data_IF_870543336434
#
_entry.id   IF_870543336434
#
_cell.length_a   1.000
_cell.length_b   1.000
_cell.length_c   1.000
_cell.angle_alpha   90.00
_cell.angle_beta   90.00
_cell.angle_gamma   90.00
#
_symmetry.space_group_name_H-M   'P 1'
#
loop_
_entity.id
_entity.type
_entity.pdbx_description
1 polymer ?
#
# COMPACT_ATOMS: atom_id res chain seq x y z
N UNK A 1 4.96 41.26 19.14
CA UNK A 1 3.82 40.36 19.35
C UNK A 1 3.04 39.63 17.87
N UNK A 2 3.35 38.64 17.60
CA UNK A 2 2.53 38.09 15.94
C UNK A 2 1.38 37.94 17.13
N UNK A 3 0.24 38.08 16.44
CA UNK A 3 -0.78 37.77 17.60
C UNK A 3 -1.96 36.71 16.27
N UNK A 4 -1.94 35.62 17.17
CA UNK A 4 -2.85 34.27 16.14
C UNK A 4 -4.59 34.82 16.52
N UNK A 5 -5.66 35.08 15.75
CA UNK A 5 -6.87 35.21 16.17
C UNK A 5 -7.55 34.13 17.12
N UNK A 6 -8.13 34.62 18.21
CA UNK A 6 -8.48 33.57 19.34
C UNK A 6 -9.78 32.63 18.58
N UNK A 7 -10.27 32.79 17.34
CA UNK A 7 -10.93 32.06 16.45
C UNK A 7 -10.30 31.07 15.58
N UNK A 8 -9.23 31.08 15.53
CA UNK A 8 -8.08 30.28 14.84
C UNK A 8 -7.93 28.63 15.34
N UNK A 9 -8.71 27.77 14.87
CA UNK A 9 -8.97 26.23 15.10
C UNK A 9 -7.59 24.99 14.09
N UNK A 10 -6.93 25.89 13.28
CA UNK A 10 -6.46 25.16 12.44
C UNK A 10 -5.04 25.51 12.24
N UNK A 11 -3.80 24.90 11.99
CA UNK A 11 -2.26 25.75 11.65
C UNK A 11 -2.03 24.98 10.58
N UNK A 12 -2.13 24.79 9.17
CA UNK A 12 -1.78 24.11 8.23
C UNK A 12 -0.36 23.85 8.18
N UNK A 13 0.05 22.36 7.39
CA UNK A 13 1.54 22.27 7.38
C UNK A 13 2.04 23.59 6.29
N UNK A 14 3.68 23.24 7.03
CA UNK A 14 4.43 24.72 6.84
C UNK A 14 4.19 25.52 7.34
N UNK A 15 3.17 26.65 8.00
CA UNK A 15 2.50 27.74 7.91
C UNK A 15 3.52 28.80 8.12
N UNK A 16 4.23 28.33 9.11
CA UNK A 16 5.38 28.89 9.96
C UNK A 16 6.85 28.17 9.74
N UNK A 17 6.70 27.76 8.50
CA UNK A 17 7.94 27.28 7.90
C UNK A 17 8.92 28.32 7.65
N UNK A 18 10.30 28.10 8.35
CA UNK A 18 11.49 28.89 8.02
C UNK A 18 11.27 30.59 8.86
N UNK A 19 10.05 30.62 9.73
CA UNK A 19 10.10 32.30 10.12
C UNK A 19 11.05 32.13 11.19
N UNK A 20 12.31 32.29 10.56
CA UNK A 20 13.35 32.14 11.22
C UNK A 20 13.59 33.55 12.55
N UNK A 21 12.94 34.28 12.14
CA UNK A 21 13.03 35.87 12.96
C UNK A 21 11.66 35.91 14.12
N UNK A 22 10.57 35.02 13.91
CA UNK A 22 9.50 34.54 14.63
C UNK A 22 10.07 34.34 15.69
N UNK A 23 10.62 35.04 16.81
CA UNK A 23 11.14 34.13 18.34
C UNK A 23 10.02 34.47 19.07
N UNK A 24 8.68 35.01 19.30
CA UNK A 24 7.51 34.91 19.69
C UNK A 24 6.30 34.75 19.32
N UNK A 25 5.79 33.45 19.77
CA UNK A 25 4.23 33.33 19.18
C UNK A 25 3.27 32.99 20.63
N UNK A 26 2.08 33.74 20.86
CA UNK A 26 1.19 33.07 21.09
C UNK A 26 0.05 32.47 20.07
N UNK A 27 -0.07 30.86 20.56
CA UNK A 27 -1.60 30.44 19.97
C UNK A 27 -2.17 29.71 21.15
N UNK A 28 -3.51 30.50 20.16
CA UNK A 28 -4.61 30.42 21.44
C UNK A 28 -5.07 28.98 21.82
N UNK A 29 -5.97 28.29 22.51
CA UNK A 29 -6.30 27.45 22.94
C UNK A 29 -7.34 26.98 22.31
N UNK A 30 -7.81 27.83 21.53
CA UNK A 30 -8.98 27.46 20.33
C UNK A 30 -8.35 26.61 18.94
N UNK A 31 -7.06 26.01 19.14
CA UNK A 31 -6.30 25.75 18.30
C UNK A 31 -6.19 24.21 18.39
N UNK A 32 -6.67 23.44 17.75
CA UNK A 32 -6.56 22.22 17.70
C UNK A 32 -6.40 20.99 16.90
N UNK A 33 -5.32 21.37 15.90
CA UNK A 33 -5.14 20.99 15.09
C UNK A 33 -3.46 21.46 14.14
N UNK A 34 -2.51 20.67 14.05
CA UNK A 34 -1.70 21.43 13.51
C UNK A 34 -0.69 21.01 12.42
N UNK A 35 -0.57 20.73 11.24
CA UNK A 35 -0.25 20.06 10.35
C UNK A 35 1.50 19.69 10.67
N UNK A 36 1.66 18.96 9.85
CA UNK A 36 2.99 18.62 9.94
C UNK A 36 4.21 19.77 9.86
N UNK A 37 5.43 19.74 10.08
CA UNK A 37 6.38 21.09 9.59
C UNK A 37 5.79 22.40 9.86
N UNK A 38 4.59 22.59 10.39
CA UNK A 38 4.54 23.86 10.30
C UNK A 38 4.79 24.91 11.19
N UNK A 39 5.96 24.59 12.25
CA UNK A 39 6.99 25.48 12.39
C UNK A 39 8.56 25.08 12.31
N UNK A 40 8.96 24.22 11.25
CA UNK A 40 10.09 23.99 10.94
C UNK A 40 10.81 25.38 10.64
N UNK A 41 12.36 24.91 10.88
CA UNK A 41 13.34 25.98 10.99
C UNK A 41 12.62 27.90 11.70
N UNK A 42 11.59 27.42 12.04
CA UNK A 42 10.92 28.57 13.21
C UNK A 42 11.45 29.04 14.05
N UNK A 43 12.15 30.25 14.60
CA UNK A 43 12.88 30.70 15.65
C UNK A 43 11.54 30.26 17.27
N UNK A 44 10.40 30.65 17.08
CA UNK A 44 9.46 30.04 18.23
C UNK A 44 10.21 28.43 18.51
N UNK A 45 9.56 28.05 17.65
CA UNK A 45 9.91 26.36 17.59
C UNK A 45 11.62 26.19 18.41
N UNK A 46 12.76 26.57 17.68
CA UNK A 46 13.81 26.25 18.04
C UNK A 46 14.03 26.91 19.59
N UNK A 47 13.72 27.49 20.26
CA UNK A 47 13.46 28.43 21.19
C UNK A 47 12.83 27.65 22.63
N UNK A 48 11.81 26.62 22.14
CA UNK A 48 11.41 25.85 22.80
C UNK A 48 12.33 24.81 23.89
N UNK A 49 11.98 24.37 24.73
CA UNK A 49 12.83 23.56 25.93
C UNK A 49 13.00 21.93 25.11
N UNK A 50 13.54 21.12 25.49
CA UNK A 50 13.40 19.79 25.32
C UNK A 50 12.58 19.26 26.02
N UNK A 51 11.47 18.53 24.98
CA UNK A 51 10.13 17.72 25.99
C UNK A 51 9.15 17.86 24.60
N UNK A 52 8.05 17.45 25.17
CA UNK A 52 6.97 18.22 24.15
C UNK A 52 6.10 19.67 24.03
N UNK A 53 6.56 19.97 23.12
CA UNK A 53 6.02 21.31 22.44
C UNK A 53 4.49 21.46 22.08
N UNK A 54 3.94 21.93 23.68
CA UNK A 54 2.28 22.15 23.26
C UNK A 54 2.17 23.34 22.69
N UNK A 55 1.89 23.48 21.94
CA UNK A 55 0.91 24.58 20.69
C UNK A 55 -0.45 24.76 20.72
N UNK A 56 -1.24 25.82 21.74
CA UNK A 56 -2.88 25.82 22.02
C UNK A 56 -3.08 24.36 22.53
N UNK A 57 -4.02 23.16 21.97
CA UNK A 57 -4.60 22.51 22.60
C UNK A 57 -3.88 20.62 21.98
N UNK A 58 -3.14 21.41 21.12
CA UNK A 58 -2.63 20.38 20.89
C UNK A 58 -0.74 19.98 20.98
N UNK A 59 -0.30 18.61 21.33
CA UNK A 59 0.96 18.24 22.06
C UNK A 59 1.53 18.26 20.17
N UNK A 60 2.22 19.16 19.59
CA UNK A 60 2.92 19.25 18.07
C UNK A 60 3.86 18.12 17.64
N UNK A 61 4.83 18.38 18.87
CA UNK A 61 6.17 17.72 18.46
C UNK A 61 7.03 17.40 19.66
N UNK A 62 7.74 16.48 19.55
CA UNK A 62 8.53 15.84 20.87
C UNK A 62 9.99 16.89 20.57
N UNK A 63 10.47 17.55 21.08
CA UNK A 63 11.86 18.31 20.48
C UNK A 63 13.02 17.42 21.62
N UNK A 64 14.29 17.36 21.00
CA UNK A 64 15.03 15.97 21.93
C UNK A 64 14.93 14.85 21.38
N UNK A 65 15.91 14.14 22.26
CA UNK A 65 15.67 13.08 22.48
C UNK A 65 15.40 12.05 23.93
N UNK A 66 14.70 11.39 23.18
CA UNK A 66 14.48 10.22 24.88
C UNK A 66 15.01 9.89 25.23
N UNK A 67 15.23 9.42 26.38
CA UNK A 67 16.29 8.36 27.08
C UNK A 67 15.58 7.02 26.81
N UNK A 68 16.37 5.76 26.56
CA UNK A 68 16.45 4.71 26.87
C UNK A 68 14.97 4.19 27.82
N UNK A 69 13.78 3.35 27.64
CA UNK A 69 12.87 2.95 27.96
C UNK A 69 11.95 4.37 28.71
N UNK A 70 12.40 5.20 28.35
CA UNK A 70 11.05 6.56 28.81
C UNK A 70 9.66 6.02 28.54
N UNK A 71 9.07 7.09 29.67
CA UNK A 71 7.48 6.95 29.80
C UNK A 71 7.39 8.29 29.42
N UNK A 72 5.95 8.55 28.85
CA UNK A 72 5.61 9.81 28.45
C UNK A 72 4.05 10.19 29.25
N UNK A 73 3.71 10.80 29.83
CA UNK A 73 2.60 11.69 29.97
C UNK A 73 1.92 12.60 29.29
N UNK A 74 1.00 12.71 28.44
CA UNK A 74 -0.31 13.70 27.67
C UNK A 74 -0.61 14.93 28.70
N UNK A 75 -0.15 16.10 28.72
CA UNK A 75 -0.74 16.64 30.21
C UNK A 75 -2.87 16.22 29.53
N UNK A 76 -3.50 16.75 30.51
CA UNK A 76 -4.80 16.69 30.74
C UNK A 76 -5.41 17.97 29.93
N UNK A 77 -6.23 18.35 29.18
CA UNK A 77 -6.99 19.26 28.72
C UNK A 77 -5.90 18.92 26.65
N UNK A 78 -5.17 18.30 26.55
CA UNK A 78 -4.74 17.77 24.99
C UNK A 78 -5.80 17.64 24.79
N UNK A 79 -6.22 18.22 23.06
CA UNK A 79 -7.01 17.84 22.47
C UNK A 79 -6.74 17.05 20.76
N UNK A 80 -5.36 17.12 20.57
CA UNK A 80 -4.93 16.70 19.31
C UNK A 80 -3.14 15.83 19.50
N UNK A 81 -2.93 15.18 19.41
CA UNK A 81 -1.53 14.77 18.98
C UNK A 81 -0.67 15.10 17.59
N UNK A 82 0.07 15.98 17.14
CA UNK A 82 0.59 16.21 15.95
C UNK A 82 0.47 14.76 15.11
N UNK A 83 1.21 15.34 13.70
CA UNK A 83 1.41 14.10 12.90
C UNK A 83 2.92 14.16 13.29
N UNK A 84 3.73 12.99 13.37
CA UNK A 84 4.95 12.68 13.64
C UNK A 84 5.72 13.32 14.79
N UNK A 85 4.66 13.09 15.97
CA UNK A 85 4.78 14.18 17.26
C UNK A 85 6.12 13.38 17.89
N UNK A 86 5.96 11.87 17.97
CA UNK A 86 6.86 11.35 18.59
C UNK A 86 8.03 10.07 18.42
N UNK A 87 7.60 10.44 16.52
CA UNK A 87 8.61 9.36 15.47
C UNK A 87 9.88 9.24 15.85
N UNK A 88 10.19 8.34 15.83
CA UNK A 88 12.05 7.50 16.51
C UNK A 88 11.86 8.15 17.66
N UNK A 89 11.27 7.96 18.70
CA UNK A 89 11.85 8.54 19.75
C UNK A 89 11.94 6.76 20.73
N UNK A 90 12.76 7.29 21.62
CA UNK A 90 13.23 5.51 22.65
C UNK A 90 11.77 5.67 23.61
N UNK A 91 10.36 5.46 23.37
CA UNK A 91 9.27 5.46 23.87
C UNK A 91 9.02 4.06 24.03
N UNK A 92 8.61 3.96 25.68
CA UNK A 92 8.34 2.20 25.99
C UNK A 92 6.70 3.00 26.22
N UNK A 93 6.12 3.91 27.12
CA UNK A 93 4.79 3.61 27.44
C UNK A 93 4.34 5.37 27.36
N UNK A 94 3.17 5.28 27.23
CA UNK A 94 2.19 6.85 26.59
C UNK A 94 0.63 6.58 27.47
N UNK A 95 0.91 7.73 28.49
CA UNK A 95 -0.64 8.09 28.69
C UNK A 95 -1.06 8.99 27.98
N UNK A 96 -2.45 8.49 27.46
CA UNK A 96 -3.24 9.45 26.90
C UNK A 96 -4.05 9.96 27.53
N UNK A 97 -4.49 11.04 27.60
CA UNK A 97 -5.39 12.26 28.41
C UNK A 97 -7.28 11.77 27.81
N UNK A 98 -7.79 11.61 28.87
CA UNK A 98 -9.65 11.62 28.59
C UNK A 98 -9.85 12.73 27.61
N UNK A 99 -9.43 13.81 27.45
CA UNK A 99 -9.54 14.87 26.61
C UNK A 99 -9.25 14.70 25.06
N UNK A 100 -8.44 13.20 24.80
CA UNK A 100 -7.50 13.63 23.56
C UNK A 100 -9.26 13.18 22.10
N UNK A 101 -9.14 13.63 21.15
CA UNK A 101 -9.99 13.66 20.40
C UNK A 101 -9.23 12.83 18.79
N UNK A 102 -8.14 13.45 18.93
CA UNK A 102 -7.24 13.05 17.64
C UNK A 102 -5.73 13.00 17.79
N UNK A 103 -5.46 11.81 17.06
CA UNK A 103 -4.37 10.80 16.90
C UNK A 103 -3.89 11.31 15.59
N UNK A 104 -2.33 11.88 14.98
CA UNK A 104 -1.68 12.45 13.99
C UNK A 104 -1.54 11.14 13.64
N UNK A 105 -1.28 11.41 11.90
CA UNK A 105 -0.46 10.28 11.37
C UNK A 105 0.92 10.20 11.76
N UNK A 106 1.61 8.80 11.96
CA UNK A 106 2.56 7.84 12.46
C UNK A 106 3.36 8.87 13.65
N UNK A 107 2.38 9.26 14.30
CA UNK A 107 2.38 10.39 15.98
C UNK A 107 3.76 9.37 16.92
N UNK A 108 3.58 8.32 16.55
CA UNK A 108 4.57 6.83 17.23
C UNK A 108 5.39 6.20 16.52
N UNK A 109 4.97 6.36 15.11
CA UNK A 109 5.58 5.24 14.78
C UNK A 109 7.27 5.47 15.43
N UNK A 110 8.26 4.32 14.83
CA UNK A 110 9.31 3.98 14.98
C UNK A 110 9.74 3.68 16.85
N UNK A 111 8.84 3.84 17.45
CA UNK A 111 9.18 3.78 19.28
C UNK A 111 9.03 2.38 19.52
N UNK A 112 9.60 2.32 21.16
CA UNK A 112 9.56 1.15 21.83
C UNK A 112 8.17 1.00 22.26
N UNK A 113 7.22 1.72 22.54
CA UNK A 113 5.98 1.44 22.90
C UNK A 113 5.61 0.06 22.87
N UNK A 114 4.97 -1.06 23.74
CA UNK A 114 4.87 -2.14 24.17
C UNK A 114 3.07 -1.98 23.99
N UNK A 115 2.56 -1.64 24.54
CA UNK A 115 1.28 -1.56 24.56
C UNK A 115 0.63 -0.18 24.36
N UNK A 116 -0.61 0.13 24.32
CA UNK A 116 -1.51 1.50 24.34
C UNK A 116 -2.44 1.34 24.72
N UNK A 117 -3.30 2.23 24.88
CA UNK A 117 -4.68 1.79 25.11
C UNK A 117 -5.69 3.36 24.63
N UNK A 118 -6.02 3.60 23.52
CA UNK A 118 -6.85 4.61 23.00
C UNK A 118 -7.86 4.99 23.71
N UNK A 119 -8.46 6.07 24.31
CA UNK A 119 -9.62 6.84 25.05
C UNK A 119 -10.87 6.57 24.11
N UNK A 120 -11.87 6.75 25.16
CA UNK A 120 -13.17 6.57 24.87
C UNK A 120 -13.19 8.02 23.77
N UNK A 121 -13.03 9.17 23.97
CA UNK A 121 -12.96 10.15 23.47
C UNK A 121 -12.38 10.43 21.96
N UNK A 122 -11.52 9.73 21.71
CA UNK A 122 -11.07 9.49 20.26
C UNK A 122 -12.01 9.25 19.18
N UNK A 123 -11.70 9.73 18.51
CA UNK A 123 -12.74 9.65 17.26
C UNK A 123 -12.34 9.84 16.05
N UNK A 124 -10.95 10.51 15.51
CA UNK A 124 -9.96 10.57 14.27
C UNK A 124 -8.78 9.68 15.17
N UNK A 125 -8.00 9.19 14.05
CA UNK A 125 -6.38 8.95 13.84
C UNK A 125 -6.06 9.19 12.12
N UNK A 126 -4.99 9.90 11.83
CA UNK A 126 -4.00 9.72 10.64
C UNK A 126 -3.54 8.30 10.61
N UNK A 127 -2.89 8.17 9.24
CA UNK A 127 -2.61 6.38 8.57
C UNK A 127 -1.45 6.46 10.22
N UNK A 128 -1.78 5.44 10.63
CA UNK A 128 -1.05 4.11 11.40
C UNK A 128 0.07 4.71 12.23
N UNK A 129 -0.77 5.59 13.54
CA UNK A 129 0.10 6.24 14.72
C UNK A 129 0.94 5.15 14.98
N UNK A 130 1.05 4.13 14.93
CA UNK A 130 2.16 3.01 15.76
C UNK A 130 3.18 2.15 14.38
N UNK A 131 3.10 2.81 13.16
CA UNK A 131 3.80 1.94 12.50
C UNK A 131 5.07 1.64 12.60
N UNK A 132 5.75 0.52 12.67
CA UNK A 132 7.21 0.03 12.71
C UNK A 132 7.54 0.00 14.19
N UNK A 133 6.51 0.09 15.10
CA UNK A 133 6.65 -0.02 16.70
C UNK A 133 7.00 -1.57 16.60
N UNK A 134 8.38 -1.42 16.45
CA UNK A 134 8.66 -3.50 16.28
C UNK A 134 8.33 -4.33 17.88
N UNK A 135 8.13 -2.99 19.41
CA UNK A 135 8.37 -3.66 20.54
C UNK A 135 6.13 -3.52 20.83
N UNK A 136 5.43 -3.20 20.06
CA UNK A 136 4.05 -3.09 19.99
C UNK A 136 3.41 -4.68 20.10
N UNK A 137 2.90 -4.82 21.57
CA UNK A 137 2.60 -6.47 21.32
C UNK A 137 0.66 -6.01 21.32
N UNK A 138 0.19 -4.85 21.74
CA UNK A 138 -1.14 -4.71 22.21
C UNK A 138 -1.81 -3.51 22.03
N UNK A 139 -3.00 -3.20 21.09
CA UNK A 139 -3.83 -2.31 21.48
C UNK A 139 -4.82 -2.57 22.08
N UNK A 140 -5.66 -1.16 22.77
CA UNK A 140 -6.65 -1.59 23.30
C UNK A 140 -7.63 -0.74 23.46
N UNK A 141 -8.94 -0.15 22.88
CA UNK A 141 -9.53 0.65 23.07
C UNK A 141 -10.71 1.05 24.48
N UNK A 142 -11.02 1.70 24.91
CA UNK A 142 -11.88 2.24 26.17
C UNK A 142 -12.92 1.68 25.73
N UNK A 143 -13.86 1.07 26.63
CA UNK A 143 -15.42 1.26 26.40
C UNK A 143 -15.81 2.74 26.13
N UNK A 144 -17.03 2.61 25.02
CA UNK A 144 -17.70 3.21 24.80
C UNK A 144 -16.94 4.25 23.89
N UNK A 145 -15.78 3.51 23.34
CA UNK A 145 -15.49 4.28 22.09
C UNK A 145 -16.55 4.35 20.65
N UNK A 146 -16.66 5.25 19.89
CA UNK A 146 -18.32 4.68 18.90
C UNK A 146 -17.50 5.04 17.86
N UNK A 147 -16.25 5.03 17.81
CA UNK A 147 -15.14 5.16 16.21
C UNK A 147 -14.24 3.83 15.98
N UNK A 148 -13.78 3.78 17.35
CA UNK A 148 -12.80 2.39 16.84
C UNK A 148 -13.19 1.03 17.75
N UNK A 149 -12.12 -0.17 17.33
CA UNK A 149 -12.82 -1.18 18.06
C UNK A 149 -11.38 -2.02 17.87
N UNK A 150 -10.93 -3.14 18.71
CA UNK A 150 -10.36 -3.81 18.19
C UNK A 150 -10.68 -5.04 18.31
N UNK A 151 -10.55 -6.13 17.59
CA UNK A 151 -11.02 -7.15 17.04
C UNK A 151 -9.79 -8.79 16.88
N UNK A 152 -9.60 -9.60 17.13
CA UNK A 152 -8.09 -9.78 16.28
C UNK A 152 -6.93 -9.30 16.85
N UNK A 153 -6.00 -8.44 17.30
CA UNK A 153 -5.41 -7.56 17.31
C UNK A 153 -5.53 -6.37 16.76
N UNK A 154 -6.16 -6.55 15.41
CA UNK A 154 -6.39 -5.60 14.31
C UNK A 154 -7.46 -4.04 15.14
N UNK A 155 -6.20 -3.21 15.20
CA UNK A 155 -7.55 -1.52 15.26
C UNK A 155 -8.47 -1.37 14.62
N UNK A 156 -9.33 -1.01 14.72
CA UNK A 156 -10.39 -0.78 13.21
C UNK A 156 -10.96 0.48 13.32
N UNK A 157 -11.09 1.31 12.39
CA UNK A 157 -11.90 2.44 12.59
C UNK A 157 -13.28 2.04 11.49
N UNK A 158 -14.56 2.09 12.42
CA UNK A 158 -16.02 1.53 12.00
C UNK A 158 -16.43 2.27 10.63
N UNK A 159 -16.08 3.43 10.16
CA UNK A 159 -16.84 4.90 9.44
C UNK A 159 -15.08 5.22 9.03
N UNK A 160 -14.71 5.02 8.57
CA UNK A 160 -13.20 5.61 7.95
C UNK A 160 -13.27 5.82 6.13
N UNK A 161 -12.30 7.11 6.06
CA UNK A 161 -12.69 7.09 4.41
C UNK A 161 -11.35 6.34 3.86
N UNK A 162 -11.68 5.86 2.81
CA UNK A 162 -10.48 4.74 2.11
C UNK A 162 -10.15 5.28 0.63
N UNK A 163 -9.64 4.92 -0.25
CA UNK A 163 -9.31 5.47 -1.55
C UNK A 163 -9.37 4.51 -2.45
N UNK A 164 -10.42 3.45 -3.78
CA UNK A 164 -10.00 2.91 -4.04
C UNK A 164 -9.81 3.21 -5.99
N UNK A 165 -8.58 2.99 -6.00
CA UNK A 165 -7.89 2.95 -7.40
C UNK A 165 -8.95 3.09 -8.33
N UNK A 166 -9.20 4.15 -9.28
CA UNK A 166 -9.79 3.81 -10.59
C UNK A 166 -9.19 3.78 -12.33
N UNK A 167 -8.62 4.36 -11.96
CA UNK A 167 -7.32 4.76 -13.05
C UNK A 167 -5.61 5.43 -12.41
N UNK A 168 -4.88 4.80 -13.56
CA UNK A 168 -3.55 4.89 -13.44
C UNK A 168 -3.25 5.63 -14.72
N UNK A 169 -2.80 6.83 -14.65
CA UNK A 169 -2.88 7.62 -16.11
C UNK A 169 -1.52 7.63 -17.19
N UNK A 170 -0.42 7.17 -15.86
CA UNK A 170 0.77 6.63 -16.81
C UNK A 170 1.14 5.43 -16.20
N UNK A 171 1.30 4.41 -15.85
CA UNK A 171 1.84 3.01 -14.88
C UNK A 171 3.46 3.02 -15.67
N UNK A 172 3.45 3.46 -16.56
CA UNK A 172 5.10 3.47 -16.88
C UNK A 172 5.90 4.76 -16.60
N UNK A 173 5.41 5.71 -16.16
CA UNK A 173 6.50 6.95 -15.36
C UNK A 173 7.44 6.21 -14.59
N UNK A 174 8.60 7.40 -14.36
CA UNK A 174 9.53 6.95 -13.39
C UNK A 174 8.95 7.12 -12.36
N UNK A 175 9.87 7.07 -10.95
CA UNK A 175 8.73 6.81 -9.81
C UNK A 175 9.18 8.31 -8.98
N UNK A 176 10.18 9.09 -9.88
CA UNK A 176 10.62 10.20 -9.56
C UNK A 176 9.80 11.35 -10.45
N UNK A 177 9.02 10.79 -11.05
CA UNK A 177 7.51 11.87 -12.15
C UNK A 177 6.49 11.91 -11.05
N UNK A 178 5.79 13.22 -10.97
CA UNK A 178 4.16 13.27 -10.61
C UNK A 178 3.55 12.17 -11.00
N UNK A 179 2.91 11.52 -10.05
CA UNK A 179 1.98 10.25 -10.37
C UNK A 179 0.98 10.56 -10.36
N UNK A 180 0.38 10.40 -11.48
CA UNK A 180 -1.19 10.73 -11.30
C UNK A 180 -2.36 9.63 -11.75
N UNK A 181 -2.95 9.42 -10.74
CA UNK A 181 -4.16 8.16 -10.46
C UNK A 181 -5.33 8.80 -10.35
N UNK A 182 -6.94 8.54 -10.65
CA UNK A 182 -7.88 9.23 -10.10
C UNK A 182 -8.21 7.37 -9.17
N UNK A 183 -9.12 8.30 -8.07
CA UNK A 183 -9.49 7.50 -7.08
C UNK A 183 -10.82 8.20 -6.77
N UNK A 184 -11.86 7.08 -5.96
CA UNK A 184 -13.15 7.46 -5.61
C UNK A 184 -12.59 6.85 -4.14
N UNK A 185 -13.43 7.84 -2.89
CA UNK A 185 -13.21 7.61 -1.46
C UNK A 185 -14.92 7.47 -0.70
N UNK A 186 -14.67 6.07 -0.77
CA UNK A 186 -16.05 5.66 0.07
C UNK A 186 -15.14 5.61 1.27
N UNK A 187 -16.54 5.22 2.23
CA UNK A 187 -16.64 5.02 3.92
C UNK A 187 -17.17 3.69 4.49
N UNK A 188 -15.90 2.92 4.83
CA UNK A 188 -16.41 1.94 5.52
C UNK A 188 -15.49 1.63 6.54
N UNK A 189 -15.55 0.40 7.21
CA UNK A 189 -14.42 -0.15 8.45
C UNK A 189 -13.66 -0.50 7.66
N UNK A 190 -12.34 0.30 8.23
CA UNK A 190 -10.56 0.10 7.97
C UNK A 190 -9.79 0.26 8.94
N UNK A 191 -8.96 -1.23 8.63
CA UNK A 191 -7.78 -1.85 9.76
C UNK A 191 -7.25 -0.39 9.44
N UNK A 192 -6.57 0.19 10.81
CA UNK A 192 -5.52 1.17 11.30
C UNK A 192 -4.34 1.01 11.76
N UNK A 193 -4.79 -0.61 12.45
CA UNK A 193 -3.13 -0.87 12.40
C UNK A 193 -3.37 -2.32 13.33
N UNK A 194 -2.34 -2.74 13.17
CA UNK A 194 -1.73 -3.95 13.66
C UNK A 194 -0.57 -4.08 14.33
N UNK A 195 -0.60 -4.74 16.00
CA UNK A 195 0.80 -4.49 16.66
C UNK A 195 1.61 -5.94 16.33
N UNK A 196 2.66 -4.81 15.96
CA UNK A 196 4.05 -5.60 15.15
C UNK A 196 4.76 -6.58 15.84
N UNK A 197 4.59 -6.43 17.31
CA UNK A 197 5.27 -7.82 17.59
C UNK A 197 3.45 -8.25 18.53
N UNK A 198 2.86 -8.56 18.38
CA UNK A 198 1.57 -9.26 18.13
C UNK A 198 1.73 -10.84 18.10
N UNK A 199 1.79 -12.13 18.75
CA UNK A 199 2.04 -13.73 18.75
C UNK A 199 1.25 -13.65 17.68
N UNK A 200 0.32 -13.42 16.83
CA UNK A 200 -0.55 -13.40 15.80
C UNK A 200 0.30 -13.95 14.71
N UNK A 201 0.05 -15.10 13.88
CA UNK A 201 1.26 -16.04 13.28
C UNK A 201 0.23 -15.49 11.75
N UNK A 202 -0.97 -15.81 11.82
CA UNK A 202 -1.97 -16.17 10.55
C UNK A 202 -3.20 -15.27 11.03
N UNK A 203 -3.45 -14.23 10.71
CA UNK A 203 -4.65 -12.74 10.61
C UNK A 203 -5.53 -13.18 9.19
N UNK A 204 -7.11 -13.13 9.71
CA UNK A 204 -8.07 -13.23 8.89
C UNK A 204 -8.79 -12.10 9.01
N UNK A 205 -9.02 -11.01 7.76
CA UNK A 205 -9.68 -9.86 8.15
C UNK A 205 -10.95 -9.94 8.35
N UNK A 206 -11.84 -9.41 9.07
CA UNK A 206 -12.75 -9.40 9.33
C UNK A 206 -14.06 -9.06 8.44
N UNK A 207 -15.18 -9.95 7.63
CA UNK A 207 -15.85 -9.72 6.67
C UNK A 207 -16.59 -8.22 6.76
N UNK A 208 -16.19 -7.09 8.03
CA UNK A 208 -16.91 -6.11 7.86
C UNK A 208 -15.71 -4.82 6.87
N UNK A 209 -14.83 -5.25 7.04
CA UNK A 209 -13.58 -4.81 6.84
C UNK A 209 -13.23 -4.52 5.34
N UNK A 210 -13.60 -2.94 4.89
CA UNK A 210 -13.67 -2.42 3.53
C UNK A 210 -12.14 -2.32 2.81
N UNK A 211 -11.10 -1.65 3.90
CA UNK A 211 -9.60 -1.40 3.21
C UNK A 211 -8.99 -1.92 4.17
N UNK A 212 -7.44 -2.30 4.02
CA UNK A 212 -6.65 -2.22 5.14
C UNK A 212 -5.97 -0.96 4.79
N UNK A 213 -5.71 -0.02 6.01
CA UNK A 213 -5.32 1.31 5.77
C UNK A 213 -3.73 1.67 5.99
N UNK A 214 -3.40 2.80 5.57
CA UNK A 214 -1.39 2.78 5.52
C UNK A 214 -1.10 2.12 6.30
N UNK A 215 0.01 1.41 6.07
CA UNK A 215 0.98 1.39 7.04
C UNK A 215 0.59 0.18 8.50
N UNK A 216 -0.54 -0.40 8.08
CA UNK A 216 -1.81 -1.09 9.03
C UNK A 216 -0.41 -2.06 9.57
N UNK A 217 -0.26 -3.16 8.42
CA UNK A 217 0.60 -4.01 9.33
C UNK A 217 2.56 -3.95 9.57
N UNK A 218 2.86 -2.51 8.67
CA UNK A 218 4.24 -2.10 8.51
C UNK A 218 4.94 -3.09 10.06
N UNK A 219 6.13 -3.81 9.13
CA UNK A 219 6.84 -4.09 9.97
C UNK A 219 6.55 -5.45 10.92
N UNK A 220 5.43 -5.78 10.58
CA UNK A 220 5.14 -7.07 11.43
C UNK A 220 5.20 -8.28 11.24
N UNK A 221 4.79 -9.65 11.84
CA UNK A 221 5.90 -10.61 11.88
C UNK A 221 4.86 -11.61 11.79
N UNK A 222 3.84 -11.08 10.54
CA UNK A 222 2.79 -12.52 10.70
C UNK A 222 3.17 -13.16 9.58
N UNK A 223 2.57 -14.27 9.25
CA UNK A 223 3.32 -15.20 8.48
C UNK A 223 2.25 -15.78 7.40
N UNK A 224 1.04 -15.61 7.91
CA UNK A 224 -0.17 -15.90 6.95
C UNK A 224 -1.40 -15.04 7.07
N UNK A 225 -1.72 -14.45 5.77
CA UNK A 225 -2.95 -13.45 6.20
C UNK A 225 -4.08 -14.02 4.77
N UNK A 226 -5.36 -14.41 5.45
CA UNK A 226 -6.39 -14.54 4.56
C UNK A 226 -7.32 -13.27 4.44
N UNK A 227 -7.62 -12.33 3.50
CA UNK A 227 -8.55 -11.72 2.76
C UNK A 227 -9.78 -11.56 2.80
N UNK A 228 -10.75 -10.99 3.30
CA UNK A 228 -12.56 -11.37 3.46
C UNK A 228 -12.97 -11.24 1.73
N UNK A 229 -14.03 -11.33 1.62
CA UNK A 229 -14.74 -11.46 0.88
C UNK A 229 -15.61 -9.79 0.01
N UNK A 230 -15.54 -9.19 1.35
CA UNK A 230 -15.56 -7.63 1.00
C UNK A 230 -14.51 -7.02 0.70
N UNK A 231 -13.76 -7.11 0.97
CA UNK A 231 -12.19 -6.22 1.13
C UNK A 231 -12.13 -5.35 -0.82
N UNK A 232 -11.83 -4.13 -0.38
CA UNK A 232 -12.12 -3.73 -1.63
C UNK A 232 -10.79 -2.64 -1.75
N UNK A 233 -9.55 -2.39 -0.93
CA UNK A 233 -8.39 -2.14 -1.34
C UNK A 233 -7.55 -2.05 -0.04
N UNK A 234 -6.16 -2.34 -0.77
CA UNK A 234 -5.16 -2.71 0.40
C UNK A 234 -4.39 -1.26 -0.09
N UNK A 235 -4.42 -0.49 0.90
CA UNK A 235 -3.31 0.82 1.40
C UNK A 235 -2.42 0.77 0.81
N UNK A 236 -1.43 2.04 0.44
CA UNK A 236 -0.23 2.29 0.66
C UNK A 236 0.56 2.00 1.97
N UNK A 237 1.83 1.18 1.34
CA UNK A 237 2.47 0.27 2.37
C UNK A 237 1.88 -0.39 3.79
N UNK A 238 0.46 -1.02 3.28
CA UNK A 238 0.01 -1.74 4.42
C UNK A 238 0.89 -3.08 5.04
N UNK A 239 1.27 -3.57 4.19
CA UNK A 239 1.95 -4.86 4.70
C UNK A 239 3.73 -4.40 4.52
N UNK A 240 4.42 -3.10 4.18
CA UNK A 240 6.05 -3.14 4.29
C UNK A 240 6.94 -3.34 5.01
N UNK A 241 7.00 -3.97 4.57
CA UNK A 241 8.50 -5.12 5.77
C UNK A 241 8.04 -5.81 6.74
N UNK A 242 6.64 -6.83 5.97
CA UNK A 242 5.95 -7.63 6.31
C UNK A 242 7.08 -8.86 6.12
N UNK A 243 8.60 -9.15 6.51
CA UNK A 243 9.26 -10.21 5.93
C UNK A 243 9.31 -11.04 6.10
N UNK A 244 8.30 -11.81 7.45
CA UNK A 244 7.87 -12.99 7.43
C UNK A 244 6.46 -13.72 6.50
N UNK A 245 6.07 -12.78 5.97
CA UNK A 245 4.75 -12.97 5.16
C UNK A 245 5.04 -13.94 4.22
N UNK A 246 4.49 -15.34 4.47
CA UNK A 246 4.97 -16.26 3.23
C UNK A 246 3.86 -17.07 2.35
N UNK A 247 2.17 -16.30 2.86
CA UNK A 247 1.08 -16.37 2.04
C UNK A 247 0.09 -15.75 2.38
N UNK A 248 -0.64 -14.74 1.09
CA UNK A 248 -1.82 -14.75 1.18
C UNK A 248 -2.93 -14.87 -0.11
N UNK A 249 -4.03 -15.23 0.72
CA UNK A 249 -5.08 -15.39 0.26
C UNK A 249 -6.03 -14.27 -0.32
N UNK A 250 -5.93 -13.77 -1.17
CA UNK A 250 -6.56 -12.80 -1.93
C UNK A 250 -8.41 -13.12 -2.03
N UNK A 251 -8.92 -12.10 -2.31
CA UNK A 251 -10.19 -12.48 -2.24
C UNK A 251 -10.43 -12.09 -3.66
N UNK A 252 -11.85 -12.17 -4.14
CA UNK A 252 -12.36 -11.64 -6.03
C UNK A 252 -12.45 -10.76 -5.36
N UNK A 253 -12.79 -9.86 -4.54
CA UNK A 253 -13.07 -8.15 -4.53
C UNK A 253 -12.38 -7.41 -4.10
N UNK A 254 -10.98 -7.72 -4.31
CA UNK A 254 -10.53 -6.84 -4.10
C UNK A 254 -9.58 -5.70 -5.72
N UNK A 255 -9.94 -4.63 -5.64
CA UNK A 255 -10.20 -3.93 -6.87
C UNK A 255 -8.64 -3.24 -7.05
N UNK A 256 -8.09 -2.92 -5.79
CA UNK A 256 -6.76 -2.05 -6.12
C UNK A 256 -5.43 -2.15 -5.12
N UNK A 257 -4.61 -2.83 -5.49
CA UNK A 257 -3.29 -2.57 -4.40
C UNK A 257 -2.23 -2.03 -4.60
N UNK A 258 -2.59 -0.86 -3.87
CA UNK A 258 -2.08 0.43 -3.56
C UNK A 258 -0.38 0.79 -3.44
N UNK A 259 0.71 1.66 -3.85
CA UNK A 259 1.33 1.85 -3.68
C UNK A 259 2.44 1.40 -2.14
N UNK A 260 3.89 0.20 -2.38
CA UNK A 260 4.69 -0.34 -1.63
C UNK A 260 3.80 -0.90 -0.57
N UNK A 261 2.82 -1.51 -1.34
CA UNK A 261 1.91 -2.25 0.02
C UNK A 261 2.36 -3.58 0.45
N UNK A 262 2.97 -4.04 -0.54
CA UNK A 262 3.90 -5.73 -0.09
C UNK A 262 5.70 -5.42 0.15
N UNK A 263 5.36 -4.12 -0.04
CA UNK A 263 7.01 -3.62 -0.33
C UNK A 263 8.49 -4.49 0.69
N UNK A 264 9.01 -5.42 0.45
CA UNK A 264 10.08 -6.01 0.90
C UNK A 264 9.51 -7.56 1.76
N UNK A 265 8.30 -7.68 0.97
CA UNK A 265 7.54 -9.26 1.82
C UNK A 265 8.91 -10.37 1.22
N UNK A 266 9.59 -9.98 1.99
CA UNK A 266 10.99 -10.98 1.21
C UNK A 266 10.27 -12.89 1.38
N UNK A 267 10.02 -13.33 2.21
CA UNK A 267 9.20 -14.46 2.60
C UNK A 267 7.86 -15.02 1.40
N UNK A 268 7.10 -13.76 0.85
CA UNK A 268 6.71 -14.55 -0.34
C UNK A 268 7.26 -15.13 -1.81
N UNK A 269 6.12 -16.07 -2.10
CA UNK A 269 6.83 -17.01 -3.40
C UNK A 269 5.92 -16.94 -3.89
N UNK A 270 4.57 -17.43 -3.90
CA UNK A 270 3.48 -17.65 -4.85
C UNK A 270 2.46 -16.80 -4.44
N UNK A 271 1.93 -15.99 -5.59
CA UNK A 271 0.91 -15.32 -5.62
C UNK A 271 -0.03 -15.64 -6.95
N UNK A 272 -1.48 -15.68 -6.18
CA UNK A 272 -2.52 -15.48 -7.51
C UNK A 272 -3.97 -14.70 -6.86
N UNK A 273 -3.64 -13.51 -7.51
CA UNK A 273 -4.35 -12.82 -7.33
C UNK A 273 -6.38 -12.67 -7.61
N UNK A 274 -7.31 -12.25 -7.27
CA UNK A 274 -8.74 -12.59 -7.23
C UNK A 274 -8.97 -11.62 -8.81
N UNK A 275 -9.72 -12.31 -9.33
CA UNK A 275 -10.33 -12.01 -10.66
C UNK A 275 -10.53 -10.45 -10.79
N UNK A 276 -11.29 -9.43 -10.26
CA UNK A 276 -11.72 -8.32 -10.25
C UNK A 276 -10.76 -7.17 -10.00
N UNK A 277 -9.55 -7.87 -9.66
CA UNK A 277 -8.16 -6.83 -9.49
C UNK A 277 -7.92 -6.21 -10.67
N UNK A 278 -8.18 -4.57 -10.80
CA UNK A 278 -7.80 -3.85 -11.59
C UNK A 278 -6.79 -3.31 -11.59
N UNK A 279 -6.26 -2.71 -10.79
CA UNK A 279 -4.35 -1.92 -10.36
C UNK A 279 -3.60 -2.60 -9.45
N UNK A 280 -2.69 -2.85 -10.44
CA UNK A 280 -1.06 -3.13 -9.18
C UNK A 280 -0.20 -1.62 -9.46
N UNK A 281 -0.49 -0.89 -8.22
CA UNK A 281 0.72 0.43 -7.85
C UNK A 281 2.07 0.11 -8.23
N UNK A 282 2.93 1.59 -8.15
CA UNK A 282 4.41 1.93 -7.54
C UNK A 282 4.78 0.65 -6.72
N UNK A 283 5.63 0.18 -6.92
CA UNK A 283 6.74 -0.87 -5.79
C UNK A 283 5.73 -1.41 -4.79
N UNK A 284 4.46 -1.96 -5.25
CA UNK A 284 3.39 -2.64 -4.67
C UNK A 284 4.22 -4.01 -4.03
N UNK A 285 4.82 -4.52 -4.81
CA UNK A 285 5.78 -5.94 -4.46
C UNK A 285 7.28 -5.63 -4.50
N UNK A 286 7.93 -4.76 -4.57
CA UNK A 286 8.83 -4.16 -4.63
C UNK A 286 9.79 -4.71 -3.52
N UNK A 287 11.53 -5.53 -3.58
CA UNK A 287 12.01 -6.05 -2.95
C UNK A 287 11.21 -7.62 -2.49
N UNK A 288 10.31 -7.58 -2.79
CA UNK A 288 9.77 -9.24 -2.65
C UNK A 288 11.17 -10.73 -3.47
N UNK A 289 12.32 -10.71 -2.59
CA UNK A 289 13.33 -11.23 -3.41
C UNK A 289 13.10 -12.60 -3.52
N UNK A 290 12.27 -13.69 -2.73
CA UNK A 290 11.96 -15.08 -2.82
C UNK A 290 10.77 -15.03 -3.51
N UNK A 291 10.00 -13.66 -4.38
CA UNK A 291 8.78 -13.98 -5.32
C UNK A 291 9.12 -15.08 -6.63
N UNK A 292 8.55 -16.37 -6.65
CA UNK A 292 8.68 -17.14 -8.08
C UNK A 292 7.82 -17.41 -8.69
N UNK A 293 6.38 -16.59 -8.53
CA UNK A 293 5.27 -16.74 -9.19
C UNK A 293 4.18 -16.17 -8.97
N UNK A 294 3.84 -14.93 -9.59
CA UNK A 294 2.62 -14.56 -9.91
C UNK A 294 1.48 -15.11 -10.76
N UNK A 295 0.37 -15.33 -10.40
CA UNK A 295 -0.97 -15.43 -11.60
C UNK A 295 -1.63 -13.85 -11.26
N UNK A 296 -1.65 -13.50 -12.59
CA UNK A 296 -2.27 -11.80 -13.40
C UNK A 296 -3.73 -12.30 -13.68
N UNK A 297 -5.23 -12.00 -13.64
CA UNK A 297 -6.03 -11.63 -14.12
C UNK A 297 -6.60 -10.96 -15.06
N UNK A 298 -7.41 -11.29 -16.53
CA UNK A 298 -7.59 -10.60 -17.39
C UNK A 298 -7.87 -9.07 -17.21
N UNK A 299 -8.68 -8.86 -15.88
CA UNK A 299 -9.41 -7.48 -15.81
C UNK A 299 -8.14 -6.59 -15.76
N UNK A 300 -6.91 -7.25 -14.89
CA UNK A 300 -5.74 -6.32 -14.54
C UNK A 300 -5.72 -5.08 -15.69
N UNK A 301 -6.41 -3.78 -15.55
CA UNK A 301 -6.14 -3.06 -16.50
C UNK A 301 -4.54 -1.95 -16.56
N UNK A 302 -4.06 -1.82 -15.18
CA UNK A 302 -2.31 -1.21 -15.11
C UNK A 302 -1.67 -1.98 -13.91
N UNK A 303 -0.84 -1.94 -14.87
CA UNK A 303 0.63 -2.25 -13.82
C UNK A 303 1.91 -1.68 -13.75
N UNK A 304 2.17 -1.13 -12.80
CA UNK A 304 3.38 0.32 -12.68
C UNK A 304 4.60 -0.15 -12.81
N UNK A 305 5.45 0.37 -13.35
CA UNK A 305 6.97 0.34 -13.76
C UNK A 305 7.53 -0.59 -12.92
N UNK A 306 7.61 -0.22 -11.58
CA UNK A 306 8.30 -0.92 -10.65
C UNK A 306 7.74 -1.31 -9.90
N UNK A 307 6.16 -2.15 -10.16
CA UNK A 307 5.42 -2.91 -9.20
C UNK A 307 6.18 -4.47 -8.62
N UNK A 308 7.13 -4.72 -9.39
CA UNK A 308 7.94 -6.04 -8.96
C UNK A 308 9.33 -5.67 -8.66
N UNK A 309 10.15 -4.60 -8.90
CA UNK A 309 11.63 -4.26 -8.68
C UNK A 309 11.96 -5.36 -7.88
N UNK A 310 13.16 -5.53 -8.42
CA UNK A 310 13.63 -6.28 -7.64
C UNK A 310 13.39 -7.98 -7.36
N UNK A 311 12.73 -8.58 -7.90
CA UNK A 311 12.01 -9.45 -7.97
C UNK A 311 13.05 -10.85 -8.99
N UNK A 312 13.72 -11.07 -8.83
CA UNK A 312 14.93 -11.36 -9.99
C UNK A 312 14.63 -13.07 -10.62
N UNK A 313 13.59 -13.80 -9.69
CA UNK A 313 13.15 -14.95 -10.25
C UNK A 313 11.41 -15.11 -10.29
N UNK A 314 11.13 -13.65 -10.74
CA UNK A 314 9.45 -13.82 -11.20
C UNK A 314 9.10 -14.36 -12.44
N UNK A 315 8.41 -15.25 -12.27
CA UNK A 315 7.52 -16.08 -13.51
C UNK A 315 6.29 -14.95 -13.33
N UNK A 316 5.78 -14.41 -14.42
CA UNK A 316 4.02 -13.74 -14.52
C UNK A 316 3.43 -15.00 -15.31
N UNK A 317 2.19 -15.24 -14.67
CA UNK A 317 0.92 -16.57 -15.34
C UNK A 317 0.48 -14.77 -15.68
N UNK A 318 -0.67 -15.41 -16.61
CA UNK A 318 -1.54 -14.74 -17.14
C UNK A 318 -2.33 -15.06 -18.36
N UNK A 319 -3.17 -14.39 -18.72
CA UNK A 319 -3.62 -14.70 -20.59
C UNK A 319 -3.05 -14.34 -21.62
N UNK A 320 -2.38 -14.57 -22.84
CA UNK A 320 -2.01 -14.41 -23.61
C UNK A 320 -3.14 -12.87 -24.21
N UNK A 321 -2.39 -11.59 -24.55
CA UNK A 321 -3.04 -10.58 -25.23
C UNK A 321 -3.02 -9.62 -23.74
N UNK A 322 -3.28 -10.25 -22.40
CA UNK A 322 -3.32 -9.23 -21.40
C UNK A 322 -2.32 -8.45 -21.03
N UNK A 323 -2.87 -7.65 -20.24
CA UNK A 323 -2.00 -6.52 -19.75
C UNK A 323 -0.60 -7.22 -18.73
N UNK A 324 -0.75 -8.40 -18.00
CA UNK A 324 0.11 -9.19 -17.47
C UNK A 324 1.29 -9.49 -18.50
N UNK A 325 1.22 -10.01 -19.65
CA UNK A 325 2.09 -10.39 -20.81
C UNK A 325 2.29 -9.32 -20.77
N UNK A 326 2.18 -7.90 -21.39
CA UNK A 326 2.80 -7.07 -22.34
C UNK A 326 3.79 -6.20 -21.00
N UNK A 327 3.58 -6.41 -19.44
CA UNK A 327 4.13 -5.56 -18.74
C UNK A 327 5.25 -6.64 -18.50
N UNK A 328 4.84 -8.25 -18.43
CA UNK A 328 6.16 -8.40 -18.53
C UNK A 328 7.41 -9.13 -19.84
N UNK A 329 6.89 -9.12 -20.81
CA UNK A 329 7.78 -8.57 -22.15
C UNK A 329 8.57 -7.47 -21.78
N UNK A 330 8.08 -6.30 -21.63
CA UNK A 330 8.19 -4.96 -21.63
C UNK A 330 9.21 -4.46 -20.38
N UNK A 331 9.25 -5.51 -19.37
CA UNK A 331 10.24 -4.99 -18.33
C UNK A 331 11.02 -7.04 -17.81
N UNK A 332 11.01 -7.36 -18.49
CA UNK A 332 12.34 -8.96 -19.12
C UNK A 332 11.63 -9.60 -18.36
N UNK A 333 10.52 -9.67 -17.34
CA UNK A 333 10.03 -11.12 -16.91
C UNK A 333 9.41 -12.43 -17.99
N UNK A 334 10.04 -13.55 -17.27
CA UNK A 334 9.53 -14.77 -17.83
C UNK A 334 7.53 -14.48 -17.35
N UNK A 335 7.80 -15.00 -18.82
CA UNK A 335 5.71 -14.71 -19.10
C UNK A 335 6.01 -16.55 -19.43
N UNK A 336 4.34 -16.91 -18.59
CA UNK A 336 3.80 -18.29 -18.64
C UNK A 336 2.19 -18.12 -18.58
N UNK A 337 2.00 -18.29 -20.42
CA UNK A 337 0.31 -18.33 -20.63
C UNK A 337 -0.83 -19.46 -19.83
N UNK A 338 -1.69 -19.01 -18.79
CA UNK A 338 -2.07 -19.99 -17.97
C UNK A 338 -3.17 -20.28 -19.13
N UNK A 339 -3.93 -20.05 -20.45
CA UNK A 339 -4.50 -20.89 -20.90
C UNK A 339 -4.03 -21.28 -22.61
N UNK A 340 -2.93 -21.34 -22.12
CA UNK A 340 -2.52 -22.35 -23.44
C UNK A 340 -2.95 -23.52 -23.95
N UNK A 341 -4.12 -23.91 -24.11
CA UNK A 341 -4.13 -25.36 -24.73
C UNK A 341 -3.60 -25.63 -26.17
N UNK A 342 -2.93 -24.91 -26.80
CA UNK A 342 -2.80 -25.07 -27.88
C UNK A 342 -1.07 -25.19 -27.57
N UNK A 343 -0.49 -26.10 -27.88
CA UNK A 343 1.49 -26.10 -28.32
C UNK A 343 2.30 -25.28 -29.02
N UNK A 344 2.72 -24.59 -28.78
CA UNK A 344 3.69 -23.56 -29.58
C UNK A 344 4.06 -24.12 -30.29
N UNK A 345 3.78 -23.41 -31.62
CA UNK A 345 3.82 -23.79 -32.84
C UNK A 345 3.04 -25.34 -34.00
N UNK A 346 2.31 -25.35 -32.77
CA UNK A 346 0.65 -25.99 -33.28
C UNK A 346 -0.35 -25.19 -33.50
N UNK A 347 0.13 -24.37 -35.05
CA UNK A 347 -0.75 -24.14 -36.11
C UNK A 347 -1.66 -23.84 -36.38
N UNK A 348 -2.79 -25.11 -36.64
CA UNK A 348 -3.52 -25.74 -37.08
C UNK A 348 -4.38 -26.48 -36.30
N UNK A 349 -3.88 -26.21 -34.98
CA UNK A 349 -4.56 -26.77 -33.74
C UNK A 349 -4.69 -28.44 -33.05
N UNK A 350 -4.34 -29.25 -33.89
CA UNK A 350 -4.14 -30.46 -34.19
C UNK A 350 -3.80 -31.17 -33.13
N UNK A 351 -3.11 -30.43 -32.42
CA UNK A 351 -1.79 -31.40 -30.65
C UNK A 351 -0.52 -31.81 -30.97
N UNK A 352 -0.01 -31.75 -32.74
CA UNK A 352 0.90 -32.31 -33.35
C UNK A 352 1.85 -31.19 -33.72
N UNK A 353 2.99 -30.40 -33.53
CA UNK A 353 3.91 -29.46 -34.12
C UNK A 353 4.57 -30.42 -35.22
N UNK A 354 4.23 -30.60 -36.60
CA UNK A 354 5.31 -30.86 -37.89
C UNK A 354 5.23 -30.16 -38.38
N UNK A 355 5.38 -30.13 -40.31
CA UNK A 355 5.49 -29.64 -40.91
C UNK A 355 4.23 -29.04 -42.12
N UNK A 356 3.04 -29.19 -41.12
CA UNK A 356 1.89 -28.54 -41.68
C UNK A 356 1.51 -27.11 -40.86
N UNK A 357 1.71 -26.75 -39.61
CA UNK A 357 2.48 -26.02 -39.09
C UNK A 357 3.50 -25.02 -39.44
N UNK A 358 4.48 -25.48 -39.86
CA UNK A 358 5.33 -24.67 -40.36
C UNK A 358 4.74 -24.03 -41.62
N UNK A 359 3.89 -24.43 -42.61
CA UNK A 359 3.67 -24.74 -43.81
C UNK A 359 2.73 -23.61 -43.50
N UNK A 360 1.47 -23.55 -42.59
CA UNK A 360 0.94 -22.32 -42.54
C UNK A 360 1.29 -21.15 -42.18
N UNK A 361 2.27 -21.31 -41.34
CA UNK A 361 3.15 -19.99 -41.08
C UNK A 361 3.74 -19.64 -42.26
N UNK A 362 4.50 -19.97 -43.32
CA UNK A 362 4.80 -19.97 -44.59
C UNK A 362 3.63 -19.20 -45.53
N UNK A 363 2.57 -19.53 -45.41
CA UNK A 363 1.21 -19.30 -46.24
C UNK A 363 1.16 -18.10 -45.61
N UNK A 364 0.82 -17.36 -44.55
CA UNK A 364 0.35 -15.85 -43.61
C UNK A 364 1.36 -15.32 -44.39
N UNK A 365 3.05 -15.66 -44.14
CA UNK A 365 4.05 -15.02 -44.26
C UNK A 365 3.99 -14.85 -46.03
N UNK A 366 3.74 -15.28 -46.64
CA UNK A 366 3.28 -14.92 -48.22
C UNK A 366 1.79 -14.87 -48.40
N UNK A 367 1.16 -14.00 -47.42
CA UNK A 367 0.25 -13.34 -47.70
C UNK A 367 -1.10 -14.15 -48.59
N UNK A 368 -1.10 -15.37 -48.47
CA UNK A 368 -1.88 -16.03 -48.94
C UNK A 368 -3.19 -16.73 -47.85
N UNK A 369 -4.53 -17.35 -48.80
CA UNK A 369 -5.65 -17.36 -48.13
C UNK A 369 -6.22 -18.69 -48.07
N UNK A 370 -7.19 -18.80 -47.90
CA UNK A 370 -7.70 -20.76 -48.04
C UNK A 370 -8.66 -20.60 -49.01
N UNK A 371 -9.27 -21.39 -49.84
CA UNK A 371 -10.28 -21.00 -50.37
C UNK A 371 -11.23 -20.60 -49.74
N UNK A 372 -11.83 -20.59 -49.00
CA UNK A 372 -12.47 -19.41 -48.53
C UNK A 372 -12.44 -18.43 -48.22
N UNK A 373 -10.83 -17.42 -48.65
CA UNK A 373 -10.85 -16.37 -48.13
C UNK A 373 -9.75 -15.86 -47.16
N UNK A 374 -9.99 -17.19 -45.97
CA UNK A 374 -8.97 -16.58 -44.65
C UNK A 374 -7.66 -16.68 -44.69
N UNK A 375 -7.46 -16.27 -43.60
CA UNK A 375 -5.95 -15.68 -43.44
C UNK A 375 -5.57 -17.38 -42.83
N UNK A 376 -4.64 -18.08 -42.53
CA UNK A 376 -3.96 -18.89 -42.10
C UNK A 376 -3.80 -19.01 -40.57
N UNK A 377 -3.95 -17.50 -39.91
CA UNK A 377 -3.71 -17.38 -38.64
C UNK A 377 -3.98 -15.93 -38.36
N UNK A 378 -5.08 -16.32 -37.74
CA UNK A 378 -6.12 -14.49 -37.46
C UNK A 378 -5.02 -13.74 -36.36
N UNK A 379 -4.14 -12.38 -36.98
CA UNK A 379 -3.72 -11.51 -35.82
C UNK A 379 -4.71 -10.82 -34.92
N UNK A 380 -5.22 -11.22 -34.74
CA UNK A 380 -6.57 -10.22 -34.51
C UNK A 380 -6.46 -11.68 -33.00
N UNK A 381 -6.52 -12.51 -33.38
CA UNK A 381 -6.37 -14.02 -32.24
C UNK A 381 -5.17 -13.84 -31.63
N UNK A 382 -4.75 -13.49 -30.01
CA UNK A 382 -3.90 -13.47 -29.53
C UNK A 382 -3.06 -14.94 -29.43
N UNK A 383 -4.25 -16.10 -28.98
CA UNK A 383 -3.80 -17.26 -29.25
C UNK A 383 -2.98 -17.82 -30.64
N UNK A 384 -3.35 -17.67 -31.51
CA UNK A 384 -2.73 -18.11 -32.70
C UNK A 384 -1.11 -17.16 -32.63
N UNK A 385 -1.55 -15.70 -32.72
CA UNK A 385 -0.16 -15.42 -32.82
C UNK A 385 0.72 -15.79 -31.89
N UNK A 386 0.41 -16.15 -30.58
CA UNK A 386 1.62 -16.96 -29.75
C UNK A 386 1.98 -18.06 -30.27
N UNK A 387 1.25 -18.95 -30.72
CA UNK A 387 1.28 -20.35 -31.09
C UNK A 387 2.66 -20.17 -32.54
N UNK A 388 1.48 -19.35 -33.24
CA UNK A 388 2.67 -18.80 -34.43
C UNK A 388 3.96 -18.22 -34.37
N UNK A 389 4.46 -17.70 -33.39
CA UNK A 389 5.49 -16.55 -32.89
C UNK A 389 6.56 -17.55 -32.19
N UNK A 390 7.46 -18.42 -32.54
CA UNK A 390 7.95 -19.29 -32.11
C UNK A 390 9.16 -19.20 -31.51
N UNK A 391 9.80 -18.72 -31.93
CA UNK A 391 11.22 -17.72 -31.55
C UNK A 391 10.75 -17.00 -30.31
N UNK A 392 9.39 -15.81 -30.42
CA UNK A 392 9.21 -14.83 -29.31
C UNK A 392 9.02 -13.59 -29.06
N UNK A 393 9.87 -13.33 -31.06
CA UNK A 393 10.31 -12.17 -31.25
C UNK A 393 8.90 -11.25 -31.17
N UNK A 394 7.64 -11.29 -31.27
CA UNK A 394 6.63 -10.47 -31.81
C UNK A 394 6.39 -10.37 -32.85
N UNK A 395 6.95 -10.94 -33.97
CA UNK A 395 6.69 -10.97 -35.26
C UNK A 395 6.83 -12.64 -35.78
N UNK A 396 5.76 -12.63 -36.27
CA UNK A 396 5.16 -13.85 -37.16
C UNK A 396 5.86 -13.61 -38.55
N UNK A 397 6.91 -14.42 -39.52
CA UNK A 397 7.96 -14.31 -40.05
C UNK A 397 8.94 -15.57 -40.52
N UNK A 398 9.26 -15.89 -41.87
CA UNK A 398 10.13 -17.31 -41.76
C UNK A 398 11.01 -17.98 -41.15
N UNK A 399 11.23 -17.00 -39.85
CA UNK A 399 12.34 -17.63 -38.80
C UNK A 399 11.16 -18.36 -37.78
N UNK A 400 10.31 -18.54 -37.52
CA UNK A 400 9.37 -19.18 -36.83
C UNK A 400 8.97 -20.66 -37.04
#
# INVERSE_FOLDING_TARGET
MSFIPSTLTKINFWAFKNCTSLSTLSIPSSVVSIGDNAFDNCLWYTNQSTGIVYAGKVAYKYKGKLADNSSVTIKSGTVSIGDYAFTDQKLTSVTLPSSLVSIGEQAFSYTNLKTVTIPKSVSSMGYNPFAYCSQLSSITVQSGNTNFYVQNDLLIAKNHMYSVTKDITDPDAPSTESRSYTSYAPYGSVVISFPSASTLKTVTIPETVKAIGNYAFAGSKIEKLTLNSGLESILTSAFSGCTNLSSVSFSDSIISICDSSFEECTSLKNLKFGKNLEFISYYAFYNCQNLQSVTIGENVKAICCDSFGNCNALVINGKIGSTAETFAKKYGYKFNSSEVTRLKGDVDNNGIINVVDATDIQKYVANLTDENGNKFIDVNNAEDVYVADVNGDGIINAVD
#
